data_IF_081154457175
#
_entry.id   IF_081154457175
#
_cell.length_a   1.000
_cell.length_b   1.000
_cell.length_c   1.000
_cell.angle_alpha   90.00
_cell.angle_beta   90.00
_cell.angle_gamma   90.00
#
_symmetry.space_group_name_H-M   'P 1'
#
loop_
_entity.id
_entity.type
_entity.pdbx_description
1 polymer ?
#
# COMPACT_ATOMS: atom_id res chain seq x y z
N UNK A 1 -15.24 -14.17 16.24
CA UNK A 1 -14.84 -14.30 15.07
C UNK A 1 -13.93 -13.38 14.75
N UNK A 2 -13.03 -13.16 14.71
CA UNK A 2 -11.60 -12.49 14.77
C UNK A 2 -11.59 -12.31 13.67
N UNK A 3 -12.65 -11.37 12.62
CA UNK A 3 -11.95 -11.18 10.71
C UNK A 3 -10.86 -10.85 10.89
N UNK A 4 -10.13 -11.83 10.38
CA UNK A 4 -8.95 -11.39 9.80
C UNK A 4 -8.85 -10.13 8.20
N UNK A 5 -9.28 -9.25 8.67
CA UNK A 5 -9.13 -8.03 7.89
C UNK A 5 -8.45 -7.63 7.44
N UNK A 6 -8.11 -7.73 5.80
CA UNK A 6 -7.47 -7.38 5.17
C UNK A 6 -7.35 -6.11 4.98
N UNK A 7 -5.83 -6.25 5.47
CA UNK A 7 -5.68 -4.07 5.49
C UNK A 7 -5.75 -3.63 4.76
N UNK A 8 -6.89 -2.21 4.57
CA UNK A 8 -6.90 -2.28 3.17
C UNK A 8 -6.13 -0.48 2.93
N UNK A 9 -5.94 -0.33 1.29
CA UNK A 9 -5.09 1.13 0.72
C UNK A 9 -5.07 1.96 1.81
N UNK A 10 -5.73 2.42 2.15
CA UNK A 10 -5.97 3.74 3.66
C UNK A 10 -5.51 3.40 4.62
N UNK A 11 -5.40 2.20 5.55
CA UNK A 11 -4.83 1.45 6.83
C UNK A 11 -3.39 1.58 6.06
N UNK A 12 -2.56 1.03 4.56
CA UNK A 12 -1.52 0.99 4.66
C UNK A 12 -0.79 2.00 4.69
N UNK A 13 -1.66 2.94 3.85
CA UNK A 13 -1.25 4.56 3.57
C UNK A 13 -0.65 5.26 5.27
N UNK A 14 -1.61 4.97 5.99
CA UNK A 14 -1.77 5.61 7.50
C UNK A 14 -0.43 5.15 8.31
N UNK A 15 -0.67 3.63 7.91
CA UNK A 15 0.58 2.91 8.67
C UNK A 15 2.11 3.69 8.14
N UNK A 16 2.32 3.65 6.78
CA UNK A 16 3.43 4.00 6.05
C UNK A 16 3.59 5.60 6.58
N UNK A 17 2.51 6.35 6.73
CA UNK A 17 2.98 8.06 7.26
C UNK A 17 3.22 8.20 8.46
N UNK A 18 2.48 7.23 9.37
CA UNK A 18 2.37 7.49 10.76
C UNK A 18 3.69 6.41 11.45
N UNK A 19 4.00 5.78 10.55
CA UNK A 19 5.68 4.59 11.64
C UNK A 19 6.47 5.08 11.13
N UNK A 20 7.67 5.67 12.09
CA UNK A 20 8.70 6.07 11.95
C UNK A 20 9.63 5.22 11.77
N UNK A 21 9.15 3.83 11.24
CA UNK A 21 10.10 3.03 11.16
C UNK A 21 9.81 2.60 9.39
N UNK A 22 9.25 3.61 8.66
CA UNK A 22 9.04 3.64 7.60
C UNK A 22 9.51 4.60 6.74
N UNK A 23 10.26 5.01 5.85
CA UNK A 23 10.62 6.21 5.20
C UNK A 23 9.53 5.91 4.21
N UNK A 24 8.32 6.99 4.25
CA UNK A 24 7.63 7.49 3.35
C UNK A 24 8.06 7.84 1.42
N UNK A 25 9.23 9.03 1.35
CA UNK A 25 10.12 8.69 0.37
C UNK A 25 10.47 7.57 -0.16
N UNK A 26 10.69 6.70 0.14
CA UNK A 26 11.14 5.32 -0.44
C UNK A 26 9.97 4.18 -1.14
N UNK A 27 8.71 5.04 -1.02
CA UNK A 27 7.45 4.25 -1.28
C UNK A 27 6.69 4.81 -2.38
N UNK A 28 6.45 4.21 -3.15
CA UNK A 28 5.68 4.06 -4.80
C UNK A 28 4.24 3.70 -3.93
N UNK A 29 3.39 4.37 -4.62
CA UNK A 29 1.77 3.73 -4.93
C UNK A 29 1.23 3.40 -6.42
N UNK A 30 1.13 2.38 -5.90
CA UNK A 30 0.34 1.37 -7.94
C UNK A 30 -0.81 1.79 -7.83
N UNK A 31 -1.34 2.86 -8.64
CA UNK A 31 -2.81 3.11 -8.91
C UNK A 31 -3.59 2.67 -10.41
N UNK A 32 -5.13 2.50 -10.80
CA UNK A 32 -4.87 2.42 -11.81
C UNK A 32 -5.63 4.16 -12.28
N UNK A 33 -5.17 4.52 -13.19
CA UNK A 33 -5.04 5.99 -13.81
C UNK A 33 -6.72 5.76 -15.32
N UNK A 34 -6.34 4.56 -15.92
CA UNK A 34 -7.31 4.64 -17.00
C UNK A 34 -8.05 3.15 -16.93
N UNK A 35 -8.35 3.27 -16.36
CA UNK A 35 -8.90 1.71 -16.19
C UNK A 35 -8.45 0.50 -16.62
N UNK A 36 -7.01 0.31 -17.09
CA UNK A 36 -6.08 -0.75 -18.46
C UNK A 36 -4.40 -0.58 -17.95
N UNK A 37 -4.43 1.03 -17.63
CA UNK A 37 -3.13 1.11 -16.98
C UNK A 37 -3.16 1.55 -15.18
N UNK A 38 -2.58 0.67 -15.18
CA UNK A 38 -1.83 0.65 -13.85
C UNK A 38 -0.26 1.70 -13.90
N UNK A 39 -0.41 2.89 -13.20
CA UNK A 39 0.72 4.18 -13.11
C UNK A 39 1.49 3.85 -11.57
N UNK A 40 2.58 4.36 -11.30
CA UNK A 40 3.07 4.47 -10.24
C UNK A 40 3.23 5.62 -9.72
N UNK A 41 3.27 6.44 -8.51
CA UNK A 41 3.90 7.51 -8.20
C UNK A 41 4.30 7.71 -6.95
N UNK A 42 5.10 8.60 -6.23
CA UNK A 42 5.30 8.67 -5.31
C UNK A 42 4.61 8.52 -4.45
N UNK A 43 4.67 8.50 -3.04
CA UNK A 43 3.61 8.22 -2.27
C UNK A 43 3.40 9.28 -1.35
N UNK A 44 5.02 10.28 -1.72
CA UNK A 44 4.58 11.42 -1.14
C UNK A 44 3.80 12.57 -2.04
N UNK A 45 3.57 11.70 -3.00
CA UNK A 45 2.76 12.84 -4.46
C UNK A 45 0.95 12.37 -4.40
N UNK A 46 0.56 11.30 -3.33
CA UNK A 46 -0.37 10.99 -3.15
C UNK A 46 -1.01 12.08 -2.24
N UNK A 47 -2.20 12.53 -2.96
CA UNK A 47 -2.77 13.02 -2.05
C UNK A 47 -4.23 12.06 -1.59
N UNK A 48 -4.63 12.03 -0.39
CA UNK A 48 -5.97 11.70 0.78
C UNK A 48 -6.45 12.49 0.03
N UNK A 49 -8.01 11.54 -0.16
CA UNK A 49 -9.36 11.94 -1.06
C UNK A 49 -9.10 13.48 -1.80
N UNK A 50 -8.23 13.10 -2.50
CA UNK A 50 -8.16 13.84 -4.11
C UNK A 50 -8.68 12.95 -4.95
N UNK A 51 -8.16 13.47 -6.21
CA UNK A 51 -8.41 12.71 -7.38
C UNK A 51 -8.15 11.32 -7.79
N UNK A 52 -7.37 10.16 -6.81
CA UNK A 52 -7.52 9.24 -6.90
C UNK A 52 -7.85 8.29 -5.65
N UNK A 53 -8.92 8.03 -5.62
CA UNK A 53 -9.66 7.05 -4.81
C UNK A 53 -9.38 5.83 -4.03
N UNK A 54 -8.91 5.62 -3.15
CA UNK A 54 -8.83 4.76 -2.31
C UNK A 54 -8.59 3.04 -2.92
N UNK A 55 -9.85 2.61 -3.93
CA UNK A 55 -10.63 2.03 -4.29
C UNK A 55 -9.65 1.61 -5.85
N UNK A 56 -8.75 2.04 -6.01
CA UNK A 56 -7.81 3.00 -7.70
C UNK A 56 -6.78 2.28 -6.81
N UNK A 57 -5.99 2.07 -6.11
CA UNK A 57 -5.14 2.10 -5.22
C UNK A 57 -4.91 0.43 -5.30
N UNK A 58 -3.90 -0.07 -6.23
CA UNK A 58 -3.97 -1.93 -6.31
C UNK A 58 -2.41 -2.30 -5.71
N UNK A 59 -1.29 -1.85 -5.62
CA UNK A 59 -0.51 -2.01 -4.29
C UNK A 59 0.56 -0.93 -3.77
N UNK A 60 1.29 -1.37 -2.60
CA UNK A 60 2.56 -0.37 -2.80
C UNK A 60 4.08 -1.04 -2.60
N UNK A 61 4.43 -0.38 -2.99
CA UNK A 61 5.92 -0.40 -3.02
C UNK A 61 7.00 0.31 -2.77
N UNK A 62 8.13 -0.42 -1.89
CA UNK A 62 8.99 0.37 -1.35
C UNK A 62 10.11 0.02 -2.00
N UNK A 63 10.80 0.95 -2.26
CA UNK A 63 12.01 0.95 -3.47
C UNK A 63 11.37 0.50 -4.52
N UNK A 64 12.24 -1.14 -5.05
CA UNK A 64 11.76 -2.29 -5.63
C UNK A 64 10.84 -3.61 -4.92
N UNK A 65 10.66 -3.62 -4.16
CA UNK A 65 9.89 -4.62 -3.51
C UNK A 65 8.29 -4.45 -3.03
N UNK A 66 7.48 -4.94 -3.84
CA UNK A 66 6.16 -4.81 -3.40
C UNK A 66 6.10 -5.12 -1.90
N UNK A 67 5.40 -4.60 -0.94
CA UNK A 67 5.16 -4.68 0.78
C UNK A 67 3.53 -4.78 0.90
N UNK A 68 3.11 -4.41 0.32
CA UNK A 68 1.62 -4.68 -0.33
C UNK A 68 1.00 -4.90 -1.27
N UNK A 69 -0.12 -5.62 -1.49
CA UNK A 69 -0.88 -5.88 -3.02
C UNK A 69 -1.61 -6.39 -2.66
N UNK A 70 -3.30 -5.62 -3.46
CA UNK A 70 -4.25 -5.95 -3.17
C UNK A 70 -4.94 -7.32 -3.65
N UNK A 71 -3.87 -7.50 -4.98
CA UNK A 71 -4.50 -8.91 -5.37
C UNK A 71 -4.47 -10.22 -5.10
N UNK A 72 -2.73 -10.40 -4.79
CA UNK A 72 -2.20 -11.15 -3.90
C UNK A 72 -2.23 -11.15 -2.66
N UNK A 73 -3.06 -10.01 -1.83
CA UNK A 73 -3.58 -9.86 -0.43
C UNK A 73 -2.79 -10.58 0.16
N UNK A 74 -1.03 -9.49 -0.17
CA UNK A 74 0.07 -9.79 0.55
C UNK A 74 0.15 -8.32 1.64
N UNK A 75 0.91 -8.14 2.78
CA UNK A 75 0.53 -7.46 3.22
C UNK A 75 2.04 -7.96 4.16
N UNK A 76 3.41 -6.88 3.91
CA UNK A 76 4.28 -7.29 4.50
C UNK A 76 4.72 -6.63 5.52
N UNK A 77 3.67 -5.21 5.64
CA UNK A 77 3.94 -4.43 6.47
C UNK A 77 2.85 -4.62 7.45
N UNK A 78 2.34 -5.79 7.48
CA UNK A 78 2.03 -6.43 8.86
C UNK A 78 2.78 -7.19 9.55
N UNK A 79 3.23 -6.81 10.52
CA UNK A 79 4.42 -7.29 11.30
C UNK A 79 3.75 -9.07 12.25
N UNK A 80 2.62 -9.39 11.86
CA UNK A 80 2.37 -10.41 12.88
C UNK A 80 2.31 -12.01 12.39
N UNK A 81 2.99 -11.76 10.91
CA UNK A 81 3.48 -13.56 10.73
C UNK A 81 5.36 -13.33 10.56
N UNK A 82 5.76 -14.21 11.56
CA UNK A 82 6.73 -14.55 11.59
C UNK A 82 7.29 -15.14 10.15
N UNK A 83 8.33 -15.67 9.62
CA UNK A 83 8.56 -16.16 8.63
C UNK A 83 8.34 -17.03 8.74
N UNK A 84 8.09 -18.05 7.44
CA UNK A 84 7.91 -19.51 7.49
C UNK A 84 9.30 -20.08 8.30
N UNK A 85 9.09 -21.11 9.22
CA UNK A 85 10.35 -21.56 9.87
C UNK A 85 11.00 -22.66 8.60
#
# INVERSE_FOLDING_TARGET
>A
MSHERFTTSREVYHRIRWDERFNSREFSIGYDAHGETLEEMPFNAFVPDGEIPWHRVWYFKQRHHIVWDRRERLDLLDSSQPPPA
#
